data_IF_162755397200
#
_entry.id   IF_162755397200
#
_cell.length_a   1.000
_cell.length_b   1.000
_cell.length_c   1.000
_cell.angle_alpha   90.00
_cell.angle_beta   90.00
_cell.angle_gamma   90.00
#
_symmetry.space_group_name_H-M   'P 1'
#
loop_
_entity.id
_entity.type
_entity.pdbx_description
1 polymer ?
#
# COMPACT_ATOMS: atom_id res chain seq x y z
N UNK A 1 -55.28 -12.42 -22.00
CA UNK A 1 -53.80 -12.32 -21.84
C UNK A 1 -52.89 -12.31 -22.75
N UNK A 2 -51.62 -11.88 -23.01
CA UNK A 2 -50.81 -11.25 -24.04
C UNK A 2 -49.85 -12.57 -23.96
N UNK A 3 -49.80 -13.52 -24.81
CA UNK A 3 -48.71 -14.71 -25.01
C UNK A 3 -47.71 -13.71 -25.11
N UNK A 4 -46.24 -14.20 -24.73
CA UNK A 4 -45.01 -13.57 -25.30
C UNK A 4 -44.98 -14.16 -26.44
N UNK A 5 -44.24 -13.41 -27.30
CA UNK A 5 -43.98 -14.16 -29.17
C UNK A 5 -42.78 -15.15 -28.85
N UNK A 6 -42.48 -16.34 -29.33
CA UNK A 6 -41.85 -17.32 -28.81
C UNK A 6 -39.91 -16.33 -29.94
N UNK A 7 -40.04 -15.39 -30.65
CA UNK A 7 -39.14 -14.18 -30.92
C UNK A 7 -38.42 -13.25 -29.25
N UNK A 8 -39.03 -12.92 -28.73
CA UNK A 8 -39.34 -12.36 -27.33
C UNK A 8 -38.30 -13.23 -26.63
N UNK A 9 -38.94 -14.47 -26.10
CA UNK A 9 -38.36 -15.14 -25.73
C UNK A 9 -36.83 -15.84 -25.65
N UNK A 10 -37.02 -15.97 -26.52
CA UNK A 10 -35.39 -16.61 -27.69
C UNK A 10 -34.73 -15.79 -27.57
N UNK A 11 -34.84 -14.06 -27.64
CA UNK A 11 -33.76 -13.32 -27.48
C UNK A 11 -33.73 -12.93 -25.83
N UNK A 12 -34.59 -12.79 -24.99
CA UNK A 12 -34.26 -12.54 -23.51
C UNK A 12 -33.46 -14.23 -23.43
N UNK A 13 -33.39 -15.35 -23.60
CA UNK A 13 -32.59 -16.36 -23.16
C UNK A 13 -31.43 -16.08 -23.88
N UNK A 14 -31.31 -15.51 -25.14
CA UNK A 14 -29.83 -15.20 -25.27
C UNK A 14 -29.46 -14.32 -24.99
N UNK A 15 -29.49 -13.42 -24.15
CA UNK A 15 -29.13 -12.14 -23.71
C UNK A 15 -28.79 -12.54 -22.32
N UNK A 16 -29.89 -13.49 -21.43
CA UNK A 16 -29.56 -13.88 -20.29
C UNK A 16 -27.89 -14.85 -20.08
N UNK A 17 -27.52 -15.98 -21.68
CA UNK A 17 -26.98 -16.66 -21.25
C UNK A 17 -25.38 -15.69 -22.39
N UNK A 18 -26.10 -14.79 -22.37
CA UNK A 18 -24.07 -14.10 -23.48
C UNK A 18 -24.17 -13.50 -22.02
N UNK A 19 -24.65 -12.78 -20.78
CA UNK A 19 -24.43 -11.99 -19.79
C UNK A 19 -23.69 -12.90 -18.55
N UNK A 20 -24.01 -14.09 -18.14
CA UNK A 20 -23.53 -15.66 -17.93
C UNK A 20 -22.23 -16.03 -18.67
N UNK A 21 -22.03 -15.53 -19.50
CA UNK A 21 -20.44 -16.00 -20.01
C UNK A 21 -19.87 -15.11 -20.04
N UNK A 22 -20.13 -13.66 -19.99
CA UNK A 22 -19.61 -12.46 -19.91
C UNK A 22 -18.74 -12.31 -18.87
N UNK A 23 -19.87 -12.55 -17.68
CA UNK A 23 -19.55 -12.71 -16.50
C UNK A 23 -18.34 -13.86 -16.15
N UNK A 24 -18.63 -15.03 -16.38
CA UNK A 24 -17.61 -16.06 -16.38
C UNK A 24 -16.09 -15.48 -17.14
N UNK A 25 -16.22 -15.14 -18.08
CA UNK A 25 -15.55 -14.59 -19.09
C UNK A 25 -14.22 -13.55 -17.93
N UNK A 26 -15.04 -12.70 -17.24
CA UNK A 26 -14.49 -11.80 -16.52
C UNK A 26 -13.88 -12.35 -15.07
N UNK A 27 -15.04 -13.56 -14.82
CA UNK A 27 -13.83 -14.31 -13.52
C UNK A 27 -12.55 -15.10 -14.05
N UNK A 28 -12.97 -15.91 -15.07
CA UNK A 28 -11.57 -16.18 -15.61
C UNK A 28 -10.09 -15.50 -15.72
N UNK A 29 -10.73 -14.03 -16.34
CA UNK A 29 -9.40 -12.93 -16.79
C UNK A 29 -9.24 -12.85 -15.67
N UNK A 30 -9.10 -13.14 -14.08
CA UNK A 30 -8.68 -12.39 -13.11
C UNK A 30 -7.04 -13.10 -12.80
N UNK A 31 -6.14 -12.46 -12.84
CA UNK A 31 -5.15 -13.40 -12.77
C UNK A 31 -4.94 -13.45 -11.21
N UNK A 32 -4.84 -15.02 -11.29
CA UNK A 32 -4.70 -15.65 -9.59
C UNK A 32 -3.52 -15.44 -9.80
N UNK A 33 -2.88 -13.88 -8.61
CA UNK A 33 -1.58 -13.84 -8.33
C UNK A 33 -0.57 -15.05 -7.27
N UNK A 34 -0.24 -16.00 -8.30
CA UNK A 34 -0.11 -16.93 -7.07
C UNK A 34 1.60 -16.47 -7.16
N UNK A 35 1.66 -16.16 -5.63
CA UNK A 35 3.13 -15.81 -5.12
C UNK A 35 3.94 -16.43 -4.96
N UNK A 36 4.76 -16.33 -6.00
CA UNK A 36 6.25 -17.14 -6.22
C UNK A 36 6.80 -16.68 -4.86
N UNK A 37 7.34 -17.82 -3.77
CA UNK A 37 8.24 -18.11 -2.78
C UNK A 37 9.59 -17.37 -3.63
N UNK A 38 10.13 -16.57 -2.81
CA UNK A 38 11.37 -16.10 -3.03
C UNK A 38 12.59 -16.68 -2.61
N UNK A 39 13.17 -17.56 -3.85
CA UNK A 39 14.48 -18.17 -3.71
C UNK A 39 15.60 -17.60 -2.56
N UNK A 40 15.75 -18.19 -1.57
CA UNK A 40 16.98 -17.32 -1.15
C UNK A 40 18.37 -18.05 -1.37
N UNK A 41 18.83 -17.32 -2.19
CA UNK A 41 20.79 -17.32 -2.33
C UNK A 41 21.48 -16.79 -1.20
N UNK A 42 21.87 -17.91 -0.51
CA UNK A 42 23.30 -17.28 0.61
C UNK A 42 24.47 -17.43 -0.47
N UNK A 43 24.93 -16.22 -1.01
CA UNK A 43 26.23 -16.53 -0.94
C UNK A 43 27.20 -15.90 0.10
N UNK A 44 27.76 -17.33 0.55
CA UNK A 44 29.06 -17.14 1.26
C UNK A 44 29.93 -16.60 0.48
N UNK A 45 30.03 -15.77 1.49
CA UNK A 45 32.06 -14.83 1.69
C UNK A 45 33.02 -15.40 2.32
N UNK A 46 34.02 -16.21 1.37
CA UNK A 46 34.72 -16.82 1.80
C UNK A 46 35.75 -15.38 2.69
N UNK A 47 36.28 -15.97 3.62
CA UNK A 47 37.51 -15.13 4.93
C UNK A 47 38.51 -14.69 4.00
N UNK A 48 38.96 -15.36 2.35
CA UNK A 48 40.61 -14.51 1.95
C UNK A 48 40.76 -13.50 1.72
N UNK A 49 40.03 -12.67 1.83
CA UNK A 49 40.20 -11.33 1.28
C UNK A 49 41.80 -10.42 1.88
N UNK A 50 42.52 -11.36 3.06
CA UNK A 50 43.16 -10.47 3.78
C UNK A 50 44.52 -11.29 3.28
N UNK A 51 44.72 -11.90 2.28
CA UNK A 51 45.97 -12.45 1.56
C UNK A 51 46.43 -12.19 0.33
N UNK A 52 46.12 -11.18 -0.32
CA UNK A 52 46.99 -10.53 -1.54
C UNK A 52 47.20 -9.31 -1.96
N UNK A 53 48.14 -8.51 -1.50
CA UNK A 53 48.38 -7.09 -1.39
C UNK A 53 49.57 -7.03 -2.27
N UNK A 54 49.74 -8.39 -3.03
CA UNK A 54 51.45 -7.85 -3.84
C UNK A 54 51.52 -8.63 -5.24
N UNK A 55 50.82 -9.13 -5.41
CA UNK A 55 50.46 -9.13 -7.19
C UNK A 55 49.91 -8.79 -8.35
N UNK A 56 49.44 -7.78 -8.13
CA UNK A 56 48.16 -6.88 -8.89
C UNK A 56 49.61 -5.82 -9.91
N UNK A 57 49.89 -5.19 -9.96
CA UNK A 57 50.75 -4.19 -9.87
C UNK A 57 51.23 -4.15 -11.54
N UNK A 58 50.77 -4.78 -12.18
CA UNK A 58 51.43 -4.33 -13.48
C UNK A 58 50.61 -5.00 -14.97
N UNK A 59 49.21 -4.64 -14.29
CA UNK A 59 48.39 -4.93 -15.71
C UNK A 59 47.38 -3.36 -15.73
N UNK A 60 48.42 -2.53 -15.06
CA UNK A 60 47.42 -1.32 -15.36
C UNK A 60 48.08 0.23 -15.80
N UNK A 61 48.60 0.28 -17.72
CA UNK A 61 49.45 1.20 -18.16
C UNK A 61 48.97 1.28 -18.94
N UNK A 62 48.22 0.31 -20.43
CA UNK A 62 47.87 0.53 -21.40
C UNK A 62 46.40 1.28 -21.90
N UNK A 63 45.51 1.36 -20.84
CA UNK A 63 44.45 1.56 -21.13
C UNK A 63 43.80 3.44 -21.27
N UNK A 64 44.95 3.99 -20.92
CA UNK A 64 45.34 5.57 -20.90
C UNK A 64 45.30 6.36 -22.14
N UNK A 65 45.59 5.82 -23.27
CA UNK A 65 45.73 6.25 -24.28
C UNK A 65 44.92 6.56 -25.52
N UNK A 66 43.57 5.99 -25.45
CA UNK A 66 42.52 5.58 -26.39
C UNK A 66 41.46 6.65 -26.15
N UNK A 67 41.25 7.22 -24.73
CA UNK A 67 40.37 8.27 -24.49
C UNK A 67 40.54 9.54 -25.16
N UNK A 68 41.36 10.15 -25.04
CA UNK A 68 41.84 11.61 -25.87
C UNK A 68 41.54 11.85 -26.96
N UNK A 69 41.50 11.20 -27.99
CA UNK A 69 41.00 11.80 -29.40
C UNK A 69 39.16 11.48 -29.78
N UNK A 70 38.78 11.71 -29.14
CA UNK A 70 37.36 11.37 -29.36
C UNK A 70 36.28 12.54 -28.59
N UNK A 71 36.81 13.18 -27.76
CA UNK A 71 36.51 14.69 -27.45
C UNK A 71 36.18 16.19 -28.78
N UNK A 72 37.34 15.76 -29.57
CA UNK A 72 37.65 16.86 -30.48
C UNK A 72 36.65 17.13 -31.97
N UNK A 73 36.06 15.91 -32.49
CA UNK A 73 35.24 16.08 -33.41
C UNK A 73 33.98 16.53 -32.98
N UNK A 74 33.34 16.94 -31.97
CA UNK A 74 31.68 17.17 -31.61
C UNK A 74 31.85 18.70 -31.41
N UNK A 75 32.61 19.82 -31.58
CA UNK A 75 32.61 20.62 -30.63
C UNK A 75 32.66 21.87 -32.00
N UNK A 76 32.54 21.26 -33.12
CA UNK A 76 32.27 21.97 -34.59
C UNK A 76 31.22 22.32 -35.73
N UNK A 77 29.99 22.48 -34.38
CA UNK A 77 28.56 22.86 -35.33
C UNK A 77 27.77 23.49 -34.05
N UNK A 78 26.77 24.57 -34.17
CA UNK A 78 26.29 25.23 -33.38
C UNK A 78 26.84 26.27 -33.20
N UNK A 79 27.08 27.36 -33.68
CA UNK A 79 27.36 28.34 -33.55
C UNK A 79 26.66 29.44 -34.39
N UNK A 80 24.57 29.70 -33.91
CA UNK A 80 24.26 30.98 -34.41
C UNK A 80 22.67 30.84 -33.93
N UNK A 81 22.37 31.12 -32.70
CA UNK A 81 21.35 31.37 -31.83
C UNK A 81 21.47 32.79 -31.17
N UNK A 82 21.09 33.80 -30.99
CA UNK A 82 21.22 34.52 -30.01
C UNK A 82 20.73 34.58 -28.63
N UNK A 83 21.39 34.46 -27.37
CA UNK A 83 20.84 34.08 -26.14
C UNK A 83 20.81 34.90 -25.07
N UNK A 84 20.45 35.56 -25.27
CA UNK A 84 19.84 37.21 -24.14
C UNK A 84 18.71 36.70 -23.26
N UNK A 85 17.38 36.81 -24.22
CA UNK A 85 16.28 36.51 -23.75
C UNK A 85 15.86 35.32 -22.93
N UNK A 86 16.43 34.25 -23.46
CA UNK A 86 15.39 32.88 -22.43
C UNK A 86 15.65 32.74 -20.79
N UNK A 87 17.01 33.03 -20.63
CA UNK A 87 17.40 32.82 -19.22
C UNK A 87 16.21 33.86 -17.77
N UNK A 88 15.48 34.93 -18.67
CA UNK A 88 15.04 36.01 -17.16
C UNK A 88 13.54 35.38 -17.02
N UNK A 89 13.06 34.63 -18.44
CA UNK A 89 11.54 34.27 -18.04
C UNK A 89 11.64 33.36 -17.69
N UNK A 90 12.71 32.09 -17.37
CA UNK A 90 12.49 30.72 -16.17
C UNK A 90 12.24 31.16 -15.20
N UNK A 91 13.20 31.95 -14.62
CA UNK A 91 13.67 32.01 -13.29
C UNK A 91 12.41 32.91 -12.66
N UNK A 92 11.35 33.98 -13.51
CA UNK A 92 10.21 34.51 -12.97
C UNK A 92 9.11 33.35 -12.72
N UNK A 93 8.56 32.61 -13.92
CA UNK A 93 7.79 31.67 -13.81
C UNK A 93 8.07 30.63 -12.73
N UNK A 94 9.77 29.98 -12.35
CA UNK A 94 9.64 28.55 -11.06
C UNK A 94 8.89 29.33 -9.76
N UNK A 95 9.42 30.49 -9.76
CA UNK A 95 8.83 31.29 -8.32
C UNK A 95 7.59 31.33 -8.23
N UNK A 96 7.04 31.64 -9.28
CA UNK A 96 5.65 31.46 -9.10
C UNK A 96 5.14 30.15 -9.64
N UNK A 97 5.73 29.42 -9.63
CA UNK A 97 4.74 28.13 -9.20
C UNK A 97 5.05 27.76 -8.09
N UNK A 98 6.51 27.66 -7.96
CA UNK A 98 6.24 27.46 -6.63
C UNK A 98 5.46 27.83 -5.39
N UNK A 99 5.30 29.34 -5.28
CA UNK A 99 4.10 30.06 -4.82
C UNK A 99 3.17 29.80 -4.65
N UNK A 100 3.00 29.41 -6.32
CA UNK A 100 1.09 28.66 -5.83
C UNK A 100 1.49 27.08 -4.95
N UNK A 101 1.77 26.46 -5.46
CA UNK A 101 2.34 25.38 -4.72
C UNK A 101 2.40 25.04 -3.19
N UNK A 102 3.33 25.82 -2.56
CA UNK A 102 2.95 26.37 -1.01
C UNK A 102 1.64 26.93 -0.48
N UNK A 103 1.23 27.91 -1.27
CA UNK A 103 -0.03 28.29 -0.95
C UNK A 103 -1.05 27.07 -0.80
N UNK A 104 -1.04 26.10 -1.81
CA UNK A 104 -2.09 24.73 -1.97
C UNK A 104 -1.98 24.18 -0.80
N UNK A 105 -0.72 23.82 -0.59
CA UNK A 105 -0.40 22.97 0.11
C UNK A 105 -0.59 23.39 1.90
N UNK A 106 -0.48 24.74 1.98
CA UNK A 106 -1.29 25.09 3.44
C UNK A 106 -2.00 25.54 3.51
N UNK A 107 -3.66 25.55 2.51
CA UNK A 107 -4.95 25.05 2.23
C UNK A 107 -5.40 24.05 3.07
N UNK A 108 -4.82 23.24 2.16
CA UNK A 108 -5.02 21.64 2.73
C UNK A 108 -4.77 21.07 3.86
N UNK A 109 -3.73 21.64 4.78
CA UNK A 109 -2.95 21.38 6.17
C UNK A 109 -4.17 21.90 7.08
N UNK A 110 -4.81 23.28 6.65
CA UNK A 110 -6.06 23.71 7.77
C UNK A 110 -7.07 23.21 7.12
N UNK A 111 -7.51 22.87 6.26
CA UNK A 111 -8.53 21.76 6.00
C UNK A 111 -8.83 20.92 6.66
N UNK A 112 -7.65 20.06 6.42
CA UNK A 112 -7.36 18.73 7.21
C UNK A 112 -7.73 19.03 8.64
N UNK A 113 -6.91 20.02 9.04
CA UNK A 113 -6.74 20.30 10.80
C UNK A 113 -8.02 20.60 10.86
N UNK A 114 -9.28 21.44 10.63
CA UNK A 114 -10.43 21.78 10.76
C UNK A 114 -11.75 20.79 10.70
N UNK A 115 -11.03 19.73 9.54
CA UNK A 115 -12.10 18.64 9.81
C UNK A 115 -11.89 17.41 10.67
N UNK A 116 -10.61 17.61 11.38
CA UNK A 116 -9.92 16.79 12.26
C UNK A 116 -10.84 16.83 13.92
N UNK A 117 -10.60 18.87 14.08
CA UNK A 117 -11.15 19.12 15.03
C UNK A 117 -12.02 19.28 14.93
N UNK A 118 -13.21 19.41 14.32
CA UNK A 118 -14.83 19.32 14.20
C UNK A 118 -15.56 18.13 14.49
N UNK A 119 -14.75 16.67 13.88
CA UNK A 119 -15.03 15.81 14.35
C UNK A 119 -14.73 14.98 15.60
N UNK A 120 -13.29 15.88 16.42
CA UNK A 120 -12.97 15.35 17.81
C UNK A 120 -13.97 16.17 18.74
N UNK A 121 -14.28 17.78 18.17
CA UNK A 121 -15.21 18.24 18.99
C UNK A 121 -16.76 17.41 19.15
N UNK A 122 -17.42 16.76 18.07
CA UNK A 122 -18.43 16.29 17.75
C UNK A 122 -18.62 14.82 18.65
N UNK A 123 -17.54 14.11 18.69
CA UNK A 123 -17.34 12.79 19.56
C UNK A 123 -16.93 12.92 21.04
N UNK A 124 -16.48 14.31 21.56
CA UNK A 124 -16.67 14.69 22.95
C UNK A 124 -18.04 15.14 23.43
N UNK A 125 -18.40 15.97 22.47
CA UNK A 125 -19.92 16.35 22.80
C UNK A 125 -20.77 15.59 22.93
N UNK A 126 -20.85 14.09 22.16
CA UNK A 126 -22.11 13.07 23.10
C UNK A 126 -21.36 12.42 23.76
N UNK A 127 -19.71 12.58 24.25
CA UNK A 127 -19.86 11.93 25.69
C UNK A 127 -20.82 12.31 27.09
N UNK A 128 -20.23 13.67 27.20
CA UNK A 128 -20.84 14.68 28.04
C UNK A 128 -22.28 15.06 28.44
N UNK A 129 -23.32 14.37 27.46
CA UNK A 129 -24.90 14.18 27.75
C UNK A 129 -25.25 12.66 27.90
N UNK A 130 -24.06 11.85 28.34
CA UNK A 130 -24.81 10.31 28.59
C UNK A 130 -24.68 10.17 30.36
N UNK A 131 -24.43 11.13 30.98
CA UNK A 131 -24.56 10.68 32.44
C UNK A 131 -25.92 11.37 33.28
N UNK A 132 -27.43 11.12 32.51
CA UNK A 132 -28.45 11.47 33.02
C UNK A 132 -29.57 10.87 32.76
N UNK A 133 -29.79 9.89 33.51
CA UNK A 133 -31.63 9.31 33.35
C UNK A 133 -32.03 8.45 32.40
N UNK A 134 -32.44 7.21 32.75
CA UNK A 134 -33.49 6.46 32.49
C UNK A 134 -34.65 6.45 31.95
N UNK A 135 -34.64 5.04 30.87
CA UNK A 135 -35.92 4.77 30.30
C UNK A 135 -36.43 6.22 28.77
N UNK A 136 -36.04 5.20 27.93
CA UNK A 136 -37.09 4.68 26.90
C UNK A 136 -37.28 3.61 26.03
N UNK A 137 -37.80 3.15 25.71
CA UNK A 137 -37.70 1.71 24.33
C UNK A 137 -37.93 2.44 23.20
N UNK A 138 -36.75 2.26 21.96
CA UNK A 138 -36.83 2.43 20.92
C UNK A 138 -36.03 0.96 20.38
N UNK A 139 -36.83 0.21 19.36
CA UNK A 139 -36.16 -0.51 18.60
C UNK A 139 -34.62 0.35 17.98
N UNK A 140 -33.72 -0.96 18.60
CA UNK A 140 -32.39 -1.08 17.55
C UNK A 140 -31.70 -2.23 17.15
N UNK A 141 -32.11 -3.42 16.91
CA UNK A 141 -31.99 -4.25 16.22
C UNK A 141 -31.15 -4.45 15.08
N UNK A 142 -30.63 -3.41 15.04
CA UNK A 142 -29.41 -3.50 13.73
C UNK A 142 -28.12 -3.14 14.15
N UNK A 143 -27.69 -2.78 15.66
CA UNK A 143 -26.66 -2.00 15.89
C UNK A 143 -25.70 -3.46 16.36
N UNK A 144 -26.13 -4.15 17.11
CA UNK A 144 -25.25 -5.24 17.72
C UNK A 144 -24.09 -6.07 17.21
N UNK A 145 -24.33 -6.36 15.81
CA UNK A 145 -23.63 -7.38 14.99
C UNK A 145 -22.10 -6.16 14.58
N UNK A 146 -22.43 -4.90 14.02
CA UNK A 146 -21.74 -3.78 14.00
C UNK A 146 -20.57 -3.94 15.15
N UNK A 147 -21.16 -3.46 16.56
CA UNK A 147 -20.67 -3.24 17.80
C UNK A 147 -19.92 -4.62 18.29
N UNK A 148 -20.54 -6.08 18.12
CA UNK A 148 -19.60 -6.86 17.96
C UNK A 148 -18.44 -7.31 17.13
N UNK A 149 -18.05 -6.90 15.96
CA UNK A 149 -17.04 -7.08 15.34
C UNK A 149 -16.09 -6.03 15.35
N UNK A 150 -16.22 -4.97 16.02
CA UNK A 150 -16.06 -3.86 15.91
C UNK A 150 -14.48 -4.06 17.05
N UNK A 151 -15.63 -4.70 18.06
CA UNK A 151 -14.60 -5.09 19.29
C UNK A 151 -13.36 -6.12 19.06
N UNK A 152 -13.97 -6.79 18.51
CA UNK A 152 -12.69 -8.29 18.01
C UNK A 152 -11.99 -8.05 17.49
N UNK A 153 -12.70 -7.35 16.30
CA UNK A 153 -11.40 -6.29 15.45
C UNK A 153 -10.04 -5.76 16.12
N UNK A 154 -10.64 -4.93 17.21
CA UNK A 154 -10.22 -3.91 18.28
C UNK A 154 -9.22 -4.97 18.96
N UNK A 155 -9.44 -6.00 19.26
CA UNK A 155 -9.07 -7.43 20.08
C UNK A 155 -7.65 -7.58 19.76
N UNK A 156 -8.18 -8.31 18.47
CA UNK A 156 -7.41 -8.50 17.43
C UNK A 156 -6.49 -8.11 17.13
N UNK A 157 -6.53 -7.09 16.43
CA UNK A 157 -5.73 -5.99 16.47
C UNK A 157 -4.30 -5.74 17.55
N UNK A 158 -5.10 -5.63 18.95
CA UNK A 158 -4.10 -5.58 19.90
C UNK A 158 -3.02 -6.89 19.90
N UNK A 159 -3.70 -7.81 19.77
CA UNK A 159 -2.96 -8.96 19.84
C UNK A 159 -1.60 -9.20 18.82
N UNK A 160 -2.19 -8.83 17.86
CA UNK A 160 -1.01 -8.83 16.80
C UNK A 160 0.19 -7.67 16.93
N UNK A 161 -0.66 -6.18 16.99
CA UNK A 161 0.59 -5.53 17.63
C UNK A 161 1.89 -6.00 18.59
N UNK A 162 1.21 -6.23 19.36
CA UNK A 162 1.99 -7.02 20.78
C UNK A 162 3.08 -7.89 20.13
N UNK A 163 2.82 -8.61 19.23
CA UNK A 163 4.00 -9.64 18.76
C UNK A 163 4.77 -9.04 17.51
N UNK A 164 4.27 -7.68 17.49
CA UNK A 164 4.87 -7.15 16.55
C UNK A 164 6.36 -6.26 16.46
N UNK A 165 7.42 -6.45 15.80
CA UNK A 165 8.45 -5.91 16.20
C UNK A 165 8.85 -4.67 15.43
N UNK A 166 8.61 -3.55 15.30
CA UNK A 166 8.80 -2.52 14.22
C UNK A 166 10.24 -2.26 13.67
N UNK A 167 10.66 -2.36 12.56
CA UNK A 167 12.06 -2.80 12.54
C UNK A 167 12.39 -1.03 11.54
N UNK A 168 13.17 -0.62 11.80
CA UNK A 168 14.25 1.11 12.23
C UNK A 168 14.01 0.77 10.01
N UNK A 169 13.50 1.57 9.59
CA UNK A 169 13.38 1.33 8.22
C UNK A 169 13.65 3.08 8.03
N UNK A 170 13.94 3.72 8.88
CA UNK A 170 13.86 5.33 8.23
C UNK A 170 13.34 5.92 7.43
N UNK A 171 11.88 5.53 7.02
CA UNK A 171 10.39 6.23 6.23
C UNK A 171 9.64 6.76 7.33
N UNK A 172 8.95 7.66 7.18
CA UNK A 172 8.09 8.11 8.16
C UNK A 172 6.69 7.86 8.10
N UNK A 173 6.24 7.35 6.45
CA UNK A 173 5.46 6.98 6.04
C UNK A 173 4.67 5.95 5.59
N UNK A 174 5.74 4.75 5.90
CA UNK A 174 5.40 3.28 5.67
C UNK A 174 3.89 2.73 6.23
N UNK A 175 3.72 1.71 5.44
CA UNK A 175 2.06 1.06 5.39
C UNK A 175 2.31 -0.18 4.86
N UNK A 176 2.01 -1.51 5.34
CA UNK A 176 1.50 -2.21 4.64
C UNK A 176 -0.49 -3.01 5.16
N UNK A 177 -0.64 -3.51 4.29
CA UNK A 177 -2.16 -4.54 4.17
C UNK A 177 -1.97 -5.66 4.24
N UNK A 178 -2.26 -6.79 5.02
CA UNK A 178 -2.17 -7.99 4.63
C UNK A 178 -3.15 -8.20 5.26
N UNK A 179 -4.16 -9.23 4.43
CA UNK A 179 -5.29 -9.76 4.43
C UNK A 179 -5.10 -11.10 5.47
N UNK A 180 -5.46 -11.49 6.21
CA UNK A 180 -5.63 -13.32 6.44
C UNK A 180 -6.97 -13.61 7.31
N UNK A 181 -7.03 -15.14 6.92
CA UNK A 181 -8.22 -16.16 7.37
C UNK A 181 -7.77 -16.38 8.94
N UNK A 182 -8.85 -16.23 9.42
CA UNK A 182 -8.61 -16.58 11.01
C UNK A 182 -10.21 -17.96 10.94
N UNK A 183 -9.59 -19.16 11.45
CA UNK A 183 -10.70 -19.81 11.99
C UNK A 183 -10.82 -20.01 12.75
N UNK A 184 -12.34 -20.63 13.33
CA UNK A 184 -13.29 -20.77 14.40
C UNK A 184 -12.51 -20.77 15.87
N UNK A 185 -11.25 -21.51 15.69
CA UNK A 185 -10.40 -21.83 16.86
C UNK A 185 -9.25 -20.75 17.05
N UNK A 186 -9.12 -19.51 16.44
CA UNK A 186 -8.33 -18.56 16.49
C UNK A 186 -6.82 -18.45 15.24
N UNK A 187 -6.91 -20.14 14.47
CA UNK A 187 -5.73 -20.11 13.96
C UNK A 187 -5.39 -19.38 12.49
N UNK A 188 -4.55 -18.62 12.78
CA UNK A 188 -4.26 -17.90 11.25
C UNK A 188 -3.81 -18.83 10.05
N UNK A 189 -4.30 -19.03 8.86
CA UNK A 189 -4.34 -19.77 7.45
C UNK A 189 -3.80 -19.65 6.89
N UNK A 190 -4.15 -17.88 5.91
CA UNK A 190 -3.85 -17.87 5.19
C UNK A 190 -3.47 -16.15 5.20
N UNK A 191 -2.26 -16.08 4.30
CA UNK A 191 -1.70 -14.37 4.51
C UNK A 191 -1.44 -14.14 3.41
N UNK A 192 -2.72 -12.86 2.59
CA UNK A 192 -2.00 -12.06 1.59
C UNK A 192 -1.48 -10.88 1.43
N UNK A 193 -0.68 -10.15 1.20
CA UNK A 193 -0.22 -8.94 1.54
C UNK A 193 -1.16 -8.55 -0.34
N UNK A 194 -2.07 -7.53 0.62
CA UNK A 194 -2.97 -6.62 -0.02
C UNK A 194 -2.46 -5.09 -0.52
N UNK A 195 -1.45 -4.79 0.33
CA UNK A 195 -0.87 -3.24 0.08
C UNK A 195 0.60 -3.75 0.61
N UNK A 196 1.42 -3.51 -0.47
CA UNK A 196 2.82 -3.76 0.66
C UNK A 196 3.57 -2.52 0.50
N UNK A 197 4.12 -2.43 1.52
CA UNK A 197 4.48 -1.17 2.15
C UNK A 197 6.08 -0.45 0.91
N UNK A 198 6.39 -0.93 0.43
CA UNK A 198 7.71 -1.31 -0.69
C UNK A 198 8.56 -1.14 -0.07
N UNK A 199 8.71 -1.76 1.63
CA UNK A 199 9.73 -1.98 1.96
C UNK A 199 9.93 -3.87 2.50
N UNK A 200 10.76 -4.33 2.07
CA UNK A 200 10.75 -6.05 2.68
C UNK A 200 11.08 -6.21 3.98
N UNK A 201 11.66 -5.36 4.58
CA UNK A 201 12.06 -5.70 5.87
C UNK A 201 10.71 -5.35 6.47
N UNK A 202 9.76 -4.27 6.16
CA UNK A 202 8.85 -4.39 6.98
C UNK A 202 7.74 -4.73 7.14
N UNK A 203 7.26 -4.99 5.58
CA UNK A 203 6.66 -6.56 5.15
C UNK A 203 6.52 -7.44 5.65
N UNK A 204 8.21 -8.08 5.89
CA UNK A 204 8.72 -9.34 6.44
C UNK A 204 8.19 -9.27 8.05
N UNK A 205 8.47 -8.29 8.63
CA UNK A 205 8.48 -8.31 10.48
C UNK A 205 7.08 -7.95 10.44
N UNK A 206 6.08 -7.28 9.83
CA UNK A 206 4.26 -7.80 9.53
C UNK A 206 3.98 -9.20 9.86
N UNK A 207 4.59 -10.16 8.51
CA UNK A 207 3.90 -11.58 8.03
C UNK A 207 4.66 -11.72 9.72
N UNK A 208 5.76 -11.69 10.20
CA UNK A 208 6.29 -12.67 11.49
C UNK A 208 5.27 -12.66 12.43
N UNK A 209 4.96 -11.22 12.88
CA UNK A 209 4.02 -11.09 13.88
C UNK A 209 2.65 -11.68 13.76
N UNK A 210 2.21 -11.89 12.39
CA UNK A 210 1.04 -12.62 12.18
C UNK A 210 1.46 -13.97 12.53
N UNK A 211 2.43 -14.66 12.29
CA UNK A 211 2.78 -15.83 12.38
C UNK A 211 2.76 -15.66 13.94
N UNK A 212 3.60 -15.04 14.67
CA UNK A 212 3.79 -15.36 16.39
C UNK A 212 2.22 -15.50 17.12
N UNK A 213 1.25 -14.22 16.44
CA UNK A 213 -0.25 -13.85 17.15
C UNK A 213 -0.86 -15.15 16.92
N UNK A 214 -0.58 -15.98 16.03
CA UNK A 214 -1.46 -17.48 15.86
C UNK A 214 -0.94 -18.50 17.16
N UNK A 215 -2.47 -18.38 17.69
CA UNK A 215 -3.60 -18.89 17.72
C UNK A 215 -4.30 -17.29 18.40
N UNK A 216 -5.18 -16.38 17.52
CA UNK A 216 -5.50 -15.37 18.23
C UNK A 216 -7.00 -15.94 19.04
N UNK A 217 -7.50 -15.02 19.70
CA UNK A 217 -8.48 -15.10 20.28
C UNK A 217 -9.79 -15.40 19.54
N UNK A 218 -10.19 -16.57 19.77
CA UNK A 218 -11.70 -17.57 19.07
C UNK A 218 -12.41 -16.38 18.36
N UNK A 219 -12.37 -15.96 17.41
CA UNK A 219 -13.78 -15.21 16.13
C UNK A 219 -15.60 -16.36 16.61
N UNK A 220 -16.49 -15.14 16.83
CA UNK A 220 -17.34 -16.13 16.44
C UNK A 220 -17.81 -17.03 14.91
N UNK A 221 -17.14 -16.98 14.42
CA UNK A 221 -17.41 -17.72 12.83
C UNK A 221 -16.29 -17.03 12.24
N UNK A 222 -15.95 -18.32 11.18
CA UNK A 222 -14.17 -18.28 10.12
C UNK A 222 -14.93 -16.72 9.29
N UNK A 223 -13.74 -15.80 9.87
CA UNK A 223 -13.67 -14.54 8.70
C UNK A 223 -12.49 -14.20 8.20
N UNK A 224 -12.00 -13.75 7.23
CA UNK A 224 -11.19 -13.07 6.41
C UNK A 224 -11.17 -11.32 6.94
N UNK A 225 -10.02 -11.04 7.31
CA UNK A 225 -9.89 -9.61 7.63
C UNK A 225 -8.38 -8.85 7.43
N UNK A 226 -8.35 -7.69 6.84
CA UNK A 226 -7.28 -6.85 6.31
C UNK A 226 -7.13 -6.35 7.74
N UNK A 227 -5.58 -6.24 8.10
CA UNK A 227 -4.87 -5.84 8.91
C UNK A 227 -4.18 -4.48 8.69
N UNK A 228 -3.68 -3.55 8.49
CA UNK A 228 -3.20 -2.31 8.68
C UNK A 228 -1.77 -2.47 9.28
N UNK A 229 -0.63 -2.18 8.95
CA UNK A 229 0.58 -2.09 9.56
C UNK A 229 1.30 -0.99 9.76
N UNK A 230 1.49 -0.24 10.98
CA UNK A 230 2.68 1.16 10.42
C UNK A 230 3.04 1.82 11.65
N UNK A 231 4.30 2.64 11.50
CA UNK A 231 4.74 3.12 12.32
C UNK A 231 3.77 3.85 13.86
#
# INVERSE_FOLDING_TARGET
MREPSLQKTTALSFVLHLTVFLIAFFILKQPNHIISLPSYTVRLVSPDVFRDVNEGRKADVDTMKESAALSDILKKDISDIPKKDIKEITKKEKEIVEKRISALAAKEKLQKLAKFRSKFISLKAGELNRKGTSKTTVNSQASTKGDLFDDYYSKITREIWQQWVFPYTGQKDIEATISIRILKDGTITAQRIEKSSGNPIFDRSAIKALAKASPLSPPPYEMEIGIRFYP
#
